data_IF_477836947386
#
_entry.id   IF_477836947386
#
_cell.length_a   1.000
_cell.length_b   1.000
_cell.length_c   1.000
_cell.angle_alpha   90.00
_cell.angle_beta   90.00
_cell.angle_gamma   90.00
#
_symmetry.space_group_name_H-M   'P 1'
#
loop_
_entity.id
_entity.type
_entity.pdbx_description
1 polymer ?
#
# COMPACT_ATOMS: atom_id res chain seq x y z
N UNK A 1 -8.32 -1.67 -27.66
CA UNK A 1 -8.46 -2.79 -26.68
C UNK A 1 -7.76 -1.95 -25.47
N UNK A 2 -9.39 -1.85 -24.75
CA UNK A 2 -9.03 -1.07 -23.00
C UNK A 2 -8.52 -2.21 -22.38
N UNK A 3 -7.52 -2.41 -21.74
CA UNK A 3 -7.69 -3.54 -21.22
C UNK A 3 -8.21 -3.27 -19.49
N UNK A 4 -8.64 -4.08 -19.37
CA UNK A 4 -10.27 -4.51 -18.29
C UNK A 4 -9.57 -5.06 -17.01
N UNK A 5 -9.59 -4.70 -16.16
CA UNK A 5 -8.87 -5.87 -14.77
C UNK A 5 -10.11 -5.52 -13.44
N UNK A 6 -10.16 -6.12 -12.67
CA UNK A 6 -11.15 -5.69 -11.49
C UNK A 6 -10.03 -5.88 -10.04
N UNK A 7 -10.76 -5.08 -9.13
CA UNK A 7 -10.35 -5.08 -7.74
C UNK A 7 -10.97 -5.76 -6.80
N UNK A 8 -10.62 -6.96 -5.60
CA UNK A 8 -11.20 -7.47 -4.81
C UNK A 8 -10.12 -7.22 -3.44
N UNK A 9 -10.83 -7.13 -2.36
CA UNK A 9 -10.42 -7.92 -0.97
C UNK A 9 -9.55 -9.22 -1.28
N UNK A 10 -7.88 -9.60 -0.83
CA UNK A 10 -7.56 -10.81 -0.91
C UNK A 10 -8.02 -11.56 0.57
N UNK A 11 -8.99 -12.66 -0.20
CA UNK A 11 -8.96 -13.77 0.91
C UNK A 11 -8.29 -14.99 1.18
N UNK A 12 -8.33 -14.71 2.70
CA UNK A 12 -7.50 -15.60 3.36
C UNK A 12 -8.26 -17.12 3.90
N UNK A 13 -7.22 -18.22 4.02
CA UNK A 13 -6.42 -18.69 2.86
C UNK A 13 -5.91 -18.66 1.79
N UNK A 14 -7.03 -18.12 0.76
CA UNK A 14 -6.74 -18.87 -0.42
C UNK A 14 -5.82 -17.88 -1.05
N UNK A 15 -6.29 -16.53 -0.96
CA UNK A 15 -5.37 -15.44 -1.80
C UNK A 15 -3.59 -15.49 -1.25
N UNK A 16 -2.93 -16.45 -0.21
CA UNK A 16 -1.90 -16.04 0.49
C UNK A 16 -0.38 -16.06 -0.29
N UNK A 17 -0.87 -17.61 -0.92
CA UNK A 17 -0.01 -17.72 -2.37
C UNK A 17 0.63 -16.40 -3.14
N UNK A 18 -0.43 -15.64 -4.07
CA UNK A 18 -0.81 -14.72 -4.38
C UNK A 18 -0.44 -13.13 -4.13
N UNK A 19 -0.48 -13.27 -2.51
CA UNK A 19 0.08 -12.09 -1.70
C UNK A 19 1.50 -11.53 -1.74
N UNK A 20 2.16 -13.06 -1.22
CA UNK A 20 3.20 -13.55 -1.14
C UNK A 20 3.95 -13.38 -2.71
N UNK A 21 3.67 -13.86 -3.11
CA UNK A 21 4.55 -13.69 -4.61
C UNK A 21 4.90 -12.12 -4.92
N UNK A 22 3.39 -11.44 -4.76
CA UNK A 22 3.31 -9.87 -5.47
C UNK A 22 4.33 -8.79 -4.40
N UNK A 23 4.48 -9.41 -2.62
CA UNK A 23 5.13 -8.83 -1.49
C UNK A 23 6.77 -9.03 -2.33
N UNK A 24 6.91 -10.38 -2.71
CA UNK A 24 7.96 -10.47 -2.87
C UNK A 24 8.91 -9.77 -4.48
N UNK A 25 8.16 -10.14 -5.31
CA UNK A 25 8.27 -9.22 -6.84
C UNK A 25 8.52 -7.18 -6.05
N UNK A 26 7.33 -7.04 -5.47
CA UNK A 26 7.74 -5.74 -4.72
C UNK A 26 8.91 -5.39 -4.70
N UNK A 27 9.52 -6.19 -3.58
CA UNK A 27 11.04 -6.29 -2.95
C UNK A 27 11.58 -6.18 -3.68
N UNK A 28 11.91 -7.40 -4.63
CA UNK A 28 13.04 -7.69 -5.64
C UNK A 28 12.99 -6.65 -6.95
N UNK A 29 12.04 -6.02 -7.24
CA UNK A 29 11.91 -4.49 -8.11
C UNK A 29 12.51 -3.29 -7.17
N UNK A 30 12.93 -3.36 -5.90
CA UNK A 30 13.40 -2.21 -4.98
C UNK A 30 14.70 -2.24 -5.11
N UNK A 31 15.55 -3.11 -5.69
CA UNK A 31 17.00 -3.97 -5.70
C UNK A 31 17.55 -2.91 -4.21
N UNK A 32 16.42 -3.58 -2.75
CA UNK A 32 16.83 -2.89 -1.59
C UNK A 32 17.51 -4.55 -1.04
N UNK A 33 18.42 -4.63 -0.46
CA UNK A 33 18.96 -5.77 0.58
C UNK A 33 18.19 -5.46 1.83
N UNK A 34 16.24 -6.72 1.88
CA UNK A 34 15.53 -6.52 2.38
C UNK A 34 15.83 -7.72 4.00
N UNK A 35 17.04 -8.22 3.65
CA UNK A 35 17.47 -8.85 4.81
C UNK A 35 16.98 -8.16 6.36
N UNK A 36 16.20 -7.41 5.94
CA UNK A 36 15.42 -6.93 7.53
C UNK A 36 14.29 -7.93 8.56
N UNK A 37 14.97 -8.25 9.51
CA UNK A 37 13.69 -9.04 10.04
C UNK A 37 12.60 -8.74 10.37
N UNK A 38 12.20 -7.80 10.18
CA UNK A 38 10.77 -6.99 10.10
C UNK A 38 10.15 -7.28 8.80
N UNK A 39 10.58 -7.81 7.74
CA UNK A 39 9.90 -8.06 6.39
C UNK A 39 9.73 -9.68 6.47
N UNK A 40 11.00 -10.33 6.89
CA UNK A 40 10.57 -11.89 6.80
C UNK A 40 8.80 -11.95 8.09
N UNK A 41 9.23 -11.29 8.93
CA UNK A 41 8.20 -11.61 10.37
C UNK A 41 6.80 -10.72 9.54
N UNK A 42 6.62 -9.91 8.75
CA UNK A 42 5.54 -9.47 7.92
C UNK A 42 4.66 -10.54 7.19
N UNK A 43 5.77 -10.90 6.23
CA UNK A 43 5.25 -11.88 5.42
C UNK A 43 4.98 -13.26 5.71
N UNK A 44 5.31 -13.85 6.73
CA UNK A 44 5.44 -14.90 7.76
C UNK A 44 3.86 -14.47 8.88
N UNK A 45 3.62 -13.65 8.80
CA UNK A 45 2.25 -12.96 9.46
C UNK A 45 1.27 -12.99 8.57
N UNK A 46 0.81 -12.54 7.54
CA UNK A 46 0.13 -12.32 6.52
C UNK A 46 -1.06 -13.53 7.00
N UNK A 47 -2.46 -12.71 7.02
CA UNK A 47 -2.69 -10.69 6.69
C UNK A 47 -2.54 -10.26 7.78
N UNK A 48 -2.14 -10.41 8.76
CA UNK A 48 -1.40 -9.72 9.76
C UNK A 48 -2.08 -8.37 9.99
N UNK A 49 -1.51 -6.94 10.29
CA UNK A 49 -2.12 -6.06 10.57
C UNK A 49 -2.84 -5.43 9.52
N UNK A 50 -2.90 -6.47 8.52
CA UNK A 50 -3.66 -6.04 7.19
C UNK A 50 -5.08 -6.43 7.01
N UNK A 51 -5.30 -7.41 8.20
CA UNK A 51 -6.50 -8.37 8.54
C UNK A 51 -7.81 -7.15 8.77
N UNK A 52 -8.99 -7.63 8.42
CA UNK A 52 -10.24 -6.44 9.42
C UNK A 52 -10.27 -6.86 10.54
N UNK A 53 -10.79 -5.93 11.51
CA UNK A 53 -11.39 -4.57 10.61
C UNK A 53 -10.63 -3.91 10.48
N UNK A 54 -9.54 -3.06 11.30
CA UNK A 54 -8.66 -2.02 11.00
C UNK A 54 -8.07 -2.10 9.18
N UNK A 55 -7.34 -3.43 8.99
CA UNK A 55 -6.86 -3.26 8.22
C UNK A 55 -7.12 -3.54 6.60
N UNK A 56 -6.66 -3.22 5.38
CA UNK A 56 -7.32 -3.85 4.21
C UNK A 56 -6.23 -4.55 2.92
N UNK A 57 -6.37 -5.48 2.42
CA UNK A 57 -5.71 -5.92 1.72
C UNK A 57 -6.32 -6.10 0.04
N UNK A 58 -5.72 -5.44 -1.15
CA UNK A 58 -6.86 -5.59 -2.08
C UNK A 58 -5.70 -6.02 -3.17
N UNK A 59 -6.34 -6.82 -3.67
CA UNK A 59 -5.42 -7.73 -5.36
C UNK A 59 -6.42 -6.85 -6.85
N UNK A 60 -5.21 -6.48 -7.43
CA UNK A 60 -6.10 -6.10 -8.74
C UNK A 60 -6.14 -7.58 -9.73
N UNK A 61 -7.22 -7.81 -10.22
CA UNK A 61 -7.20 -9.19 -11.51
C UNK A 61 -7.25 -8.75 -12.41
N UNK A 62 -6.20 -9.07 -13.27
CA UNK A 62 -6.78 -9.02 -14.91
C UNK A 62 -8.40 -10.24 -15.58
N UNK A 63 -8.66 -9.53 -16.08
CA UNK A 63 -9.91 -10.56 -17.05
C UNK A 63 -9.36 -12.23 -17.02
N UNK A 64 -8.36 -12.59 -17.14
CA UNK A 64 -8.08 -13.95 -17.21
C UNK A 64 -7.55 -14.26 -15.93
N UNK A 65 -7.60 -13.64 -15.04
CA UNK A 65 -7.76 -13.81 -13.56
C UNK A 65 -6.30 -13.77 -13.02
N UNK A 66 -4.82 -13.44 -13.75
CA UNK A 66 -3.85 -12.87 -13.27
C UNK A 66 -3.96 -11.55 -12.16
N UNK A 67 -2.99 -11.84 -11.04
CA UNK A 67 -2.73 -11.24 -10.44
C UNK A 67 -1.86 -9.82 -10.81
N UNK A 68 -2.48 -8.97 -11.11
CA UNK A 68 -1.25 -7.42 -11.79
C UNK A 68 -1.42 -6.61 -10.52
N UNK A 69 -1.61 -6.48 -9.77
CA UNK A 69 -0.88 -5.78 -8.19
C UNK A 69 -1.72 -6.07 -6.87
N UNK A 70 -1.02 -5.53 -5.92
CA UNK A 70 -1.79 -5.08 -4.60
C UNK A 70 -1.70 -4.19 -3.69
N UNK A 71 -2.47 -4.14 -3.00
CA UNK A 71 -2.16 -2.57 -2.05
C UNK A 71 -2.27 -3.37 -0.59
N UNK A 72 -1.74 -2.92 -0.01
CA UNK A 72 -2.23 -2.78 1.97
C UNK A 72 -2.23 -1.57 2.80
N UNK A 73 -3.65 -2.00 3.70
CA UNK A 73 -3.74 -0.68 4.87
C UNK A 73 -3.72 -1.50 5.72
N UNK A 74 -3.08 -0.70 6.96
CA UNK A 74 -2.54 -1.39 8.14
C UNK A 74 -2.99 0.04 9.56
N UNK A 75 -3.74 0.27 10.56
CA UNK A 75 -3.25 1.10 11.45
C UNK A 75 -2.07 1.53 11.63
N UNK A 76 -1.58 2.66 12.07
CA UNK A 76 -0.75 3.56 12.28
C UNK A 76 -0.66 3.35 13.94
N UNK A 77 0.36 3.18 14.90
CA UNK A 77 -0.14 3.28 16.09
C UNK A 77 0.01 4.56 16.96
N UNK A 78 -0.35 4.99 17.73
CA UNK A 78 -0.08 6.09 18.56
C UNK A 78 1.41 6.88 18.62
N UNK A 79 2.24 6.01 19.28
CA UNK A 79 3.74 6.64 19.01
C UNK A 79 4.50 7.35 18.14
N UNK A 80 3.86 7.30 16.93
CA UNK A 80 4.28 7.38 15.37
C UNK A 80 3.32 8.51 15.06
N UNK A 81 2.12 9.17 15.77
CA UNK A 81 1.07 9.58 15.22
C UNK A 81 0.87 11.09 16.31
N UNK A 82 0.91 12.50 15.68
CA UNK A 82 0.65 13.38 16.81
C UNK A 82 -1.10 13.09 17.33
N UNK A 83 -1.23 13.21 18.47
CA UNK A 83 -2.63 13.14 19.04
C UNK A 83 -3.59 14.18 18.32
N UNK A 84 -3.18 14.58 18.00
CA UNK A 84 -4.34 16.12 17.01
C UNK A 84 -4.91 15.57 15.39
N UNK A 85 -3.69 14.19 15.12
CA UNK A 85 -3.72 13.37 13.70
C UNK A 85 -5.20 12.16 13.77
N UNK A 86 -6.32 12.26 14.87
CA UNK A 86 -7.22 11.10 15.15
C UNK A 86 -6.52 9.68 14.61
N UNK A 87 -7.51 9.27 14.19
CA UNK A 87 -7.43 7.50 13.93
C UNK A 87 -6.60 7.74 12.58
N UNK A 88 -5.09 6.88 12.54
CA UNK A 88 -4.34 6.97 11.30
C UNK A 88 -3.88 5.66 10.76
N UNK A 89 -4.18 5.46 9.38
CA UNK A 89 -3.78 4.34 8.48
C UNK A 89 -2.80 4.63 7.89
N UNK A 90 -2.03 3.69 7.53
CA UNK A 90 -0.64 3.54 6.53
C UNK A 90 -1.14 2.81 5.26
N UNK A 91 -0.65 3.37 4.41
CA UNK A 91 -0.88 2.61 2.90
C UNK A 91 0.59 1.99 3.47
N UNK A 92 0.70 0.40 2.32
CA UNK A 92 1.67 -0.31 2.62
C UNK A 92 1.87 -1.14 1.13
N UNK A 93 2.90 -1.26 0.55
CA UNK A 93 2.86 -2.07 -0.66
C UNK A 93 2.01 -2.50 -1.66
N UNK A 94 1.76 -1.11 -1.85
CA UNK A 94 1.17 -1.03 -3.52
C UNK A 94 2.27 -1.32 -4.41
N UNK A 95 1.73 -2.22 -5.48
CA UNK A 95 2.57 -2.91 -6.34
C UNK A 95 1.80 -3.28 -7.80
N UNK A 96 2.40 -3.06 -8.62
CA UNK A 96 1.59 -3.44 -9.85
C UNK A 96 2.89 -4.04 -11.08
N UNK A 97 2.59 -5.20 -11.19
CA UNK A 97 3.25 -6.00 -11.72
C UNK A 97 4.04 -5.43 -13.46
N UNK A 98 5.04 -5.48 -13.91
CA UNK A 98 5.75 -4.80 -14.74
C UNK A 98 4.83 -4.65 -16.43
N UNK A 99 3.98 -5.83 -16.43
CA UNK A 99 2.82 -5.99 -17.75
C UNK A 99 1.91 -5.29 -17.83
N UNK A 100 1.64 -4.48 -16.21
CA UNK A 100 0.23 -4.07 -16.29
C UNK A 100 0.71 -2.70 -15.78
N UNK A 101 1.82 -2.10 -15.85
CA UNK A 101 2.26 -0.40 -15.68
C UNK A 101 1.52 0.25 -17.16
N UNK A 102 1.39 1.35 -16.50
CA UNK A 102 0.52 2.46 -17.42
C UNK A 102 -0.54 1.88 -17.89
N UNK A 103 -1.30 0.89 -17.19
CA UNK A 103 -2.62 0.83 -17.86
C UNK A 103 -3.47 1.27 -16.23
N UNK A 104 -3.15 2.30 -15.50
CA UNK A 104 -3.93 2.87 -14.68
C UNK A 104 -4.50 1.63 -13.48
N UNK A 105 -3.82 0.62 -13.23
CA UNK A 105 -4.25 -0.37 -12.01
C UNK A 105 -3.47 0.44 -10.64
N UNK A 106 -2.18 1.15 -10.76
CA UNK A 106 -1.92 1.51 -9.36
C UNK A 106 -2.32 2.86 -9.00
N UNK A 107 -3.06 3.53 -9.72
CA UNK A 107 -4.22 4.43 -9.36
C UNK A 107 -5.79 3.60 -8.99
N UNK A 108 -5.98 3.11 -9.22
CA UNK A 108 -6.94 2.20 -8.99
C UNK A 108 -6.98 1.74 -7.62
N UNK A 109 -5.85 1.02 -7.78
CA UNK A 109 -5.50 0.70 -6.07
C UNK A 109 -5.75 1.31 -4.80
N UNK A 110 -4.84 2.26 -5.45
CA UNK A 110 -4.58 3.08 -4.71
C UNK A 110 -5.62 4.03 -4.03
N UNK A 111 -7.15 4.87 -5.17
CA UNK A 111 -8.06 4.67 -4.75
C UNK A 111 -9.37 3.63 -4.19
N UNK A 112 -9.03 2.32 -4.39
CA UNK A 112 -9.75 1.30 -3.95
C UNK A 112 -9.54 1.42 -2.19
N UNK A 113 -8.13 1.93 -1.61
CA UNK A 113 -7.48 1.48 -0.68
C UNK A 113 -7.68 2.77 0.39
N UNK A 114 -7.90 3.54 -0.45
CA UNK A 114 -8.53 5.06 0.55
C UNK A 114 -10.32 5.16 0.45
N UNK A 115 -10.72 4.01 -0.16
CA UNK A 115 -12.29 4.62 -0.21
C UNK A 115 -12.13 3.21 1.27
N UNK A 116 -11.17 1.71 1.55
CA UNK A 116 -11.56 0.99 2.54
C UNK A 116 -11.00 1.86 3.73
N UNK A 117 -9.87 2.68 3.78
CA UNK A 117 -9.86 3.36 4.50
C UNK A 117 -10.75 4.47 5.43
N UNK A 118 -11.75 4.96 4.23
CA UNK A 118 -13.09 5.66 5.01
C UNK A 118 -13.83 4.91 5.45
N UNK A 119 -14.22 3.70 4.78
CA UNK A 119 -14.99 2.59 6.32
C UNK A 119 -14.22 2.63 6.94
N UNK A 120 -13.04 2.18 7.17
CA UNK A 120 -12.51 1.68 8.85
C UNK A 120 -13.02 3.03 9.62
N UNK A 121 -12.93 3.96 9.12
CA UNK A 121 -12.93 5.41 9.93
C UNK A 121 -12.02 6.45 9.92
N UNK A 122 -10.45 6.17 10.02
CA UNK A 122 -9.66 6.78 8.77
C UNK A 122 -9.84 8.05 8.92
N UNK A 123 -9.14 9.09 9.30
CA UNK A 123 -9.10 10.16 9.41
C UNK A 123 -7.72 11.08 8.59
N UNK A 124 -6.72 10.14 9.11
CA UNK A 124 -5.32 10.39 8.00
C UNK A 124 -4.98 8.99 7.43
N UNK A 125 -4.59 9.22 6.09
CA UNK A 125 -3.93 8.20 5.83
C UNK A 125 -2.47 8.85 5.04
N UNK A 126 -1.49 7.88 5.83
CA UNK A 126 0.14 8.23 5.47
C UNK A 126 0.75 7.31 4.76
N UNK A 127 1.61 7.47 4.27
CA UNK A 127 2.70 6.28 3.65
C UNK A 127 4.22 6.94 3.17
N UNK A 128 5.22 5.92 3.09
CA UNK A 128 6.34 6.04 2.74
C UNK A 128 6.29 5.61 1.31
N UNK A 129 7.87 6.49 0.61
CA UNK A 129 8.26 5.58 -0.78
C UNK A 129 9.73 6.37 -1.06
N UNK A 130 10.35 5.60 -2.24
CA UNK A 130 11.66 6.26 -2.84
C UNK A 130 11.24 7.63 -3.23
N UNK A 131 12.23 8.55 -2.84
CA UNK A 131 13.05 9.38 -4.09
C UNK A 131 12.98 9.30 -5.29
N UNK A 132 13.06 8.15 -5.75
CA UNK A 132 13.53 7.62 -7.09
C UNK A 132 11.97 7.44 -7.69
N UNK A 133 10.77 7.35 -7.20
CA UNK A 133 9.60 6.24 -7.31
C UNK A 133 8.88 7.91 -7.81
N UNK A 134 9.54 8.39 -8.84
CA UNK A 134 8.89 9.49 -8.97
C UNK A 134 7.07 9.24 -9.83
N UNK A 135 7.03 8.02 -10.66
CA UNK A 135 5.77 7.77 -11.04
C UNK A 135 4.42 7.72 -9.53
N UNK A 136 4.59 6.92 -8.75
CA UNK A 136 4.47 6.97 -7.65
C UNK A 136 3.86 8.13 -6.51
N UNK A 137 4.97 8.83 -6.45
CA UNK A 137 5.13 10.57 -5.95
C UNK A 137 3.82 11.24 -6.78
N UNK A 138 4.26 11.39 -8.25
CA UNK A 138 3.16 12.31 -8.90
C UNK A 138 1.49 11.95 -8.41
N UNK A 139 1.73 10.36 -8.67
CA UNK A 139 0.32 9.43 -8.45
C UNK A 139 -0.49 10.15 -7.44
N UNK A 140 0.39 9.79 -6.07
CA UNK A 140 -0.03 10.39 -4.89
C UNK A 140 -0.44 11.77 -4.37
N UNK A 141 0.33 12.75 -5.28
CA UNK A 141 0.68 14.15 -5.63
C UNK A 141 -0.98 14.40 -6.12
N UNK A 142 -1.27 13.25 -7.44
CA UNK A 142 -2.29 13.77 -7.81
C UNK A 142 -4.05 13.07 -7.29
N UNK A 143 -3.76 12.71 -6.16
CA UNK A 143 -4.72 12.07 -5.32
C UNK A 143 -4.78 12.94 -4.10
N UNK A 144 -3.77 14.16 -3.96
CA UNK A 144 -4.15 15.06 -2.57
C UNK A 144 -3.56 14.67 -1.41
N UNK A 145 -2.15 13.69 -1.97
CA UNK A 145 -1.74 13.40 -0.55
C UNK A 145 -0.33 15.14 -0.74
N UNK A 146 -0.17 14.84 0.33
CA UNK A 146 0.84 16.14 0.67
C UNK A 146 2.37 15.31 1.44
N UNK A 147 3.30 16.18 1.31
CA UNK A 147 4.62 15.72 1.87
C UNK A 147 4.53 15.85 3.38
N UNK A 148 5.51 15.35 4.43
CA UNK A 148 5.14 15.36 5.78
C UNK A 148 6.15 15.17 6.52
N UNK A 149 6.19 15.56 7.60
CA UNK A 149 7.52 14.82 8.31
C UNK A 149 7.32 13.35 8.46
N UNK A 150 8.46 12.71 8.98
CA UNK A 150 8.78 11.18 9.05
C UNK A 150 8.22 11.06 10.36
N UNK A 151 7.80 10.08 10.15
CA UNK A 151 6.65 8.99 11.40
C UNK A 151 7.52 7.58 11.47
N UNK A 152 8.49 7.17 11.26
CA UNK A 152 9.36 6.37 11.85
C UNK A 152 10.82 6.26 11.22
N UNK A 153 12.00 5.82 11.83
CA UNK A 153 13.16 5.80 11.55
C UNK A 153 13.35 4.51 10.37
N UNK A 154 13.74 4.78 9.50
CA UNK A 154 14.19 4.52 8.16
C UNK A 154 15.63 4.36 7.62
N UNK A 155 16.27 3.36 7.50
CA UNK A 155 17.60 3.37 7.05
C UNK A 155 17.71 3.75 5.34
N UNK A 156 16.67 3.80 4.71
CA UNK A 156 16.77 4.42 3.49
C UNK A 156 17.07 5.72 3.23
N UNK A 157 17.88 6.48 2.77
CA UNK A 157 18.33 7.56 2.35
C UNK A 157 17.08 7.97 1.22
N UNK A 158 17.07 9.31 1.09
CA UNK A 158 15.25 9.54 0.35
C UNK A 158 14.48 9.19 0.44
N UNK A 159 14.04 8.65 1.71
CA UNK A 159 12.86 8.19 1.80
C UNK A 159 11.66 9.38 1.74
N UNK A 160 10.41 9.46 0.97
CA UNK A 160 9.75 10.74 0.92
C UNK A 160 8.58 10.35 2.22
N UNK A 161 7.92 10.86 2.52
CA UNK A 161 7.15 10.57 3.65
C UNK A 161 5.78 11.46 3.34
N UNK A 162 4.50 10.84 2.68
CA UNK A 162 3.16 11.59 2.63
C UNK A 162 2.49 11.33 3.14
N UNK A 163 1.63 12.54 3.00
CA UNK A 163 0.07 12.44 4.04
C UNK A 163 -1.89 13.04 3.55
N UNK A 164 -2.57 12.04 3.92
CA UNK A 164 -4.04 12.61 3.32
C UNK A 164 -4.55 12.99 4.47
N UNK A 165 -5.28 13.58 4.46
CA UNK A 165 -6.47 14.27 5.18
C UNK A 165 -8.23 13.63 4.94
N UNK A 166 -8.47 12.55 5.30
CA UNK A 166 -9.93 12.14 4.53
C UNK A 166 -10.61 13.21 5.22
N UNK A 167 -11.97 13.76 4.14
CA UNK A 167 -12.73 14.35 4.00
C UNK A 167 -13.92 13.38 4.75
N UNK A 168 -15.02 14.16 5.93
CA UNK A 168 -15.65 13.34 6.19
C UNK A 168 -16.46 12.75 5.25
#
# INVERSE_FOLDING_TARGET
MSTSFTISPALFPQDLSTVTALFEAYTASLNLDLSFQSYSTELASLPGAYSPPAGRLYIAWSEEGEAWGCVALRPLTKSTVSECEGLVGEIKRLYVVPAARGKGVGRALAEKVLAGAREVGYEVVKLDTLGSMHAAIGMYKGLGFEECERYYDTPVQGTVFMRLRLEK
#
